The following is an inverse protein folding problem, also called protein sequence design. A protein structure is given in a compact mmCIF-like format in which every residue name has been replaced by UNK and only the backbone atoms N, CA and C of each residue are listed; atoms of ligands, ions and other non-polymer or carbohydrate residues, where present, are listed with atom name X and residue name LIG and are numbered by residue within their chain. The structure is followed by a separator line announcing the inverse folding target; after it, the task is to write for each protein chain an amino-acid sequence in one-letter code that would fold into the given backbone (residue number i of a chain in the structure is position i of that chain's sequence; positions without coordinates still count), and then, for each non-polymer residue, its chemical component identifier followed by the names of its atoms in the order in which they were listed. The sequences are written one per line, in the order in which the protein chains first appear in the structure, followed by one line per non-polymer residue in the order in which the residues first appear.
data_IF_876838097335
#
_entry.id   IF_876838097335
#
_cell.length_a   1.000
_cell.length_b   1.000
_cell.length_c   1.000
_cell.angle_alpha   90.00
_cell.angle_beta   90.00
_cell.angle_gamma   90.00
#
_symmetry.space_group_name_H-M   'P 1'
#
loop_
_entity.id
_entity.type
_entity.pdbx_description
1 polymer ?
#
# COMPACT_ATOMS: atom_id res chain seq x y z
N UNK A 1 53.81 -45.28 32.94
CA UNK A 1 52.67 -44.97 33.82
C UNK A 1 51.38 -44.56 32.66
N UNK A 2 50.95 -45.85 32.73
CA UNK A 2 49.09 -45.18 33.23
C UNK A 2 48.25 -44.52 32.28
N UNK A 3 47.29 -45.30 31.46
CA UNK A 3 46.38 -45.21 31.93
C UNK A 3 45.14 -44.21 31.08
N UNK A 4 44.56 -44.22 30.27
CA UNK A 4 43.80 -45.62 30.00
C UNK A 4 42.81 -45.22 29.10
N UNK A 5 41.74 -46.20 28.36
CA UNK A 5 40.19 -46.26 28.08
C UNK A 5 39.73 -45.32 27.08
N UNK A 6 39.68 -45.83 25.98
CA UNK A 6 38.44 -46.95 25.95
C UNK A 6 37.10 -46.43 25.41
N UNK A 7 36.19 -45.58 24.38
CA UNK A 7 34.83 -45.92 24.50
C UNK A 7 33.76 -45.85 23.15
N UNK A 8 34.36 -46.27 22.55
CA UNK A 8 33.02 -46.45 21.34
C UNK A 8 31.80 -46.59 21.88
N UNK A 9 30.78 -45.77 21.36
CA UNK A 9 29.17 -45.73 21.00
C UNK A 9 29.03 -44.72 20.85
N UNK A 10 28.14 -44.17 19.94
CA UNK A 10 26.88 -45.40 19.30
C UNK A 10 26.61 -44.60 18.00
N UNK A 11 25.94 -45.11 16.76
CA UNK A 11 25.80 -44.67 15.62
C UNK A 11 23.60 -44.34 15.92
N UNK A 12 23.31 -43.35 16.08
CA UNK A 12 21.52 -42.80 15.98
C UNK A 12 21.68 -41.66 15.00
N UNK A 13 22.01 -42.03 13.69
CA UNK A 13 20.12 -41.96 13.16
C UNK A 13 19.11 -41.04 13.52
N UNK A 14 18.64 -40.79 12.00
CA UNK A 14 17.13 -40.01 11.63
C UNK A 14 17.11 -38.20 11.77
N UNK A 15 16.84 -37.68 10.92
CA UNK A 15 16.37 -36.90 10.02
C UNK A 15 16.84 -35.44 10.57
N UNK A 16 17.58 -34.86 9.53
CA UNK A 16 17.61 -33.33 9.17
C UNK A 16 16.56 -32.78 8.66
N UNK A 17 15.99 -32.25 9.53
CA UNK A 17 14.88 -31.47 9.08
C UNK A 17 15.55 -30.51 8.16
N UNK A 18 14.91 -30.05 7.20
CA UNK A 18 14.98 -29.07 5.56
C UNK A 18 14.62 -27.88 6.80
N UNK A 19 15.60 -26.55 6.77
CA UNK A 19 15.67 -25.51 7.05
C UNK A 19 14.47 -25.13 6.57
N UNK A 20 13.09 -24.66 6.87
CA UNK A 20 11.62 -24.20 7.00
C UNK A 20 12.53 -22.63 6.30
N UNK A 21 11.70 -22.61 4.66
CA UNK A 21 12.36 -21.28 4.24
C UNK A 21 11.76 -19.73 5.11
N UNK A 22 12.97 -19.50 5.01
CA UNK A 22 11.87 -18.26 5.83
C UNK A 22 10.81 -17.46 5.63
N UNK A 23 9.60 -17.15 6.36
CA UNK A 23 8.57 -16.72 5.93
C UNK A 23 8.78 -15.52 4.57
N UNK A 24 8.57 -15.17 3.68
CA UNK A 24 8.47 -14.21 3.09
C UNK A 24 8.37 -12.73 3.52
N UNK A 25 9.16 -11.57 3.84
CA UNK A 25 8.10 -10.12 4.59
C UNK A 25 6.89 -10.08 3.90
N UNK A 26 6.20 -9.76 5.02
CA UNK A 26 4.58 -9.70 5.15
C UNK A 26 5.02 -8.68 3.43
N UNK A 27 3.98 -8.55 2.67
CA UNK A 27 4.40 -7.70 0.84
C UNK A 27 3.46 -6.38 2.11
N UNK A 28 4.53 -5.21 1.92
CA UNK A 28 3.83 -4.15 1.62
C UNK A 28 2.53 -3.85 1.00
N UNK A 29 1.37 -4.14 1.99
CA UNK A 29 0.27 -3.96 1.65
C UNK A 29 -0.29 -2.06 1.25
N UNK A 30 0.73 -1.48 0.18
CA UNK A 30 -0.02 -0.58 -0.99
C UNK A 30 -1.40 -0.13 -1.10
N UNK A 31 -1.52 0.78 -0.02
CA UNK A 31 -2.96 1.29 0.36
C UNK A 31 -3.43 1.53 -1.33
N UNK A 32 -4.61 0.66 -1.75
CA UNK A 32 -5.39 1.37 -2.74
C UNK A 32 -5.20 2.16 -3.28
N UNK A 33 -4.56 3.05 -4.10
CA UNK A 33 -4.13 4.78 -4.52
C UNK A 33 -5.30 4.43 -5.50
N UNK A 34 -5.89 5.42 -5.77
CA UNK A 34 -7.22 5.43 -6.49
C UNK A 34 -7.07 6.77 -7.43
N UNK A 35 -7.11 7.21 -8.61
CA UNK A 35 -7.11 7.93 -9.18
C UNK A 35 -8.43 8.85 -9.92
N UNK A 36 -8.56 10.12 -9.70
CA UNK A 36 -10.06 10.43 -9.99
C UNK A 36 -9.85 11.48 -10.79
N UNK A 37 -10.68 11.53 -11.92
CA UNK A 37 -10.71 12.54 -13.15
C UNK A 37 -11.64 13.56 -12.60
N UNK A 38 -11.95 15.08 -11.93
CA UNK A 38 -12.99 16.11 -12.31
C UNK A 38 -12.97 16.19 -13.36
N UNK A 39 -14.04 16.78 -14.19
CA UNK A 39 -14.44 17.98 -15.07
C UNK A 39 -15.73 18.95 -15.01
N UNK A 40 -15.40 19.89 -14.97
CA UNK A 40 -16.73 20.56 -14.87
C UNK A 40 -16.13 22.10 -14.68
N UNK A 41 -17.20 23.06 -14.38
CA UNK A 41 -16.46 24.31 -13.98
C UNK A 41 -15.59 24.54 -13.06
N UNK A 42 -14.72 25.75 -12.60
CA UNK A 42 -13.71 25.97 -11.69
C UNK A 42 -14.56 25.49 -9.87
N UNK A 43 -15.58 26.22 -10.23
CA UNK A 43 -16.38 26.12 -8.93
C UNK A 43 -17.10 24.74 -8.20
N UNK A 44 -17.27 24.29 -9.11
CA UNK A 44 -17.67 23.03 -8.99
C UNK A 44 -16.77 21.65 -8.44
N UNK A 45 -15.23 21.86 -9.28
CA UNK A 45 -14.54 21.27 -9.22
C UNK A 45 -13.86 21.53 -7.90
N UNK A 46 -13.83 23.02 -7.28
CA UNK A 46 -13.22 23.42 -6.30
C UNK A 46 -13.93 22.87 -5.38
N UNK A 47 -15.73 23.23 -5.22
CA UNK A 47 -16.68 22.10 -4.37
C UNK A 47 -16.52 20.71 -4.31
N UNK A 48 -16.42 20.26 -4.95
CA UNK A 48 -16.44 18.29 -5.70
C UNK A 48 -14.70 18.39 -4.43
N UNK A 49 -13.78 19.41 -4.68
CA UNK A 49 -12.64 18.89 -4.09
C UNK A 49 -12.31 18.86 -2.91
N UNK A 50 -13.37 20.11 -1.61
CA UNK A 50 -13.32 19.65 -1.07
C UNK A 50 -14.10 18.79 -0.06
N UNK A 51 -15.38 18.13 -0.63
CA UNK A 51 -15.80 17.10 -0.91
C UNK A 51 -14.93 16.42 -0.22
N UNK A 52 -14.36 15.64 -1.61
CA UNK A 52 -13.52 14.59 -1.43
C UNK A 52 -12.17 14.65 -0.43
N UNK A 53 -12.19 16.11 -0.06
CA UNK A 53 -11.00 15.17 1.13
C UNK A 53 -11.68 14.86 2.58
N UNK A 54 -12.34 15.29 2.81
CA UNK A 54 -13.34 14.78 3.38
C UNK A 54 -13.29 12.96 3.67
N UNK A 55 -13.03 12.25 2.75
CA UNK A 55 -13.33 10.89 2.73
C UNK A 55 -12.19 10.49 1.96
N UNK A 56 -11.20 10.84 1.54
CA UNK A 56 -9.81 10.64 0.62
C UNK A 56 -8.40 11.11 1.46
N UNK A 57 -7.53 10.73 1.47
CA UNK A 57 -6.83 11.31 2.04
C UNK A 57 -5.63 11.68 0.60
N UNK A 58 -5.79 12.77 -0.01
CA UNK A 58 -5.30 13.33 -1.09
C UNK A 58 -3.81 13.56 -1.14
N UNK A 59 -3.22 12.76 -1.81
CA UNK A 59 -1.47 12.94 -2.10
C UNK A 59 -1.38 14.08 -3.09
N UNK A 60 -1.83 13.89 -4.29
CA UNK A 60 -1.66 15.04 -5.13
C UNK A 60 -3.19 15.18 -6.30
N UNK A 61 -3.15 17.32 -6.24
CA UNK A 61 -3.87 17.34 -7.21
C UNK A 61 -3.04 18.02 -8.26
N UNK A 62 -3.80 17.90 -9.44
CA UNK A 62 -3.04 18.16 -10.86
C UNK A 62 -3.54 20.07 -11.09
N UNK A 63 -2.96 20.96 -11.59
CA UNK A 63 -3.33 22.27 -12.13
C UNK A 63 -4.83 21.58 -12.92
N UNK A 64 -5.30 22.87 -12.75
CA UNK A 64 -6.71 22.56 -13.66
C UNK A 64 -6.29 23.08 -14.88
N UNK A 65 -6.30 22.07 -15.53
CA UNK A 65 -6.28 22.28 -17.46
C UNK A 65 -7.75 22.68 -17.78
N UNK A 66 -7.34 23.52 -18.66
CA UNK A 66 -8.95 24.43 -19.04
C UNK A 66 -9.17 23.32 -20.56
N UNK A 67 -10.12 23.14 -20.79
CA UNK A 67 -10.67 22.63 -21.73
C UNK A 67 -10.51 23.02 -23.52
N UNK A 68 -10.07 22.29 -24.42
CA UNK A 68 -9.80 23.42 -25.26
C UNK A 68 -11.07 23.84 -26.31
N UNK A 69 -11.94 23.13 -26.22
CA UNK A 69 -13.46 23.57 -27.04
C UNK A 69 -14.18 24.07 -26.06
N UNK A 70 -14.00 24.26 -24.89
CA UNK A 70 -15.37 25.10 -23.76
C UNK A 70 -14.00 26.01 -22.75
N UNK A 71 -13.91 26.59 -22.29
CA UNK A 71 -12.86 27.66 -21.61
C UNK A 71 -13.40 27.93 -20.53
N UNK A 72 -15.04 27.36 -19.93
CA UNK A 72 -16.08 27.25 -19.15
C UNK A 72 -15.84 25.80 -17.82
N UNK A 73 -15.05 24.92 -18.09
CA UNK A 73 -14.38 23.86 -18.00
C UNK A 73 -13.28 23.17 -17.84
N UNK A 74 -13.14 22.79 -16.48
CA UNK A 74 -11.24 22.85 -16.34
C UNK A 74 -11.28 21.37 -15.79
N UNK A 75 -10.38 20.28 -16.52
CA UNK A 75 -10.00 19.17 -15.62
C UNK A 75 -9.01 19.12 -14.49
N UNK A 76 -8.91 18.45 -13.55
CA UNK A 76 -8.43 18.31 -12.66
C UNK A 76 -8.06 16.75 -12.07
N UNK A 77 -7.04 16.36 -12.30
CA UNK A 77 -6.46 14.35 -11.79
C UNK A 77 -6.28 14.95 -10.49
N UNK A 78 -6.59 13.27 -9.48
CA UNK A 78 -6.46 13.67 -8.21
C UNK A 78 -5.76 12.58 -8.09
N UNK A 79 -4.83 12.13 -7.37
CA UNK A 79 -4.52 10.73 -6.53
C UNK A 79 -4.55 11.21 -5.48
N UNK A 80 -5.23 9.95 -4.69
CA UNK A 80 -5.86 9.79 -3.42
C UNK A 80 -5.70 8.23 -2.85
N UNK A 81 -5.78 8.24 -1.61
CA UNK A 81 -6.14 6.87 -0.88
C UNK A 81 -7.48 6.82 -0.25
N UNK A 82 -8.73 5.97 -0.25
CA UNK A 82 -9.74 5.88 0.31
C UNK A 82 -9.13 5.98 2.16
N UNK A 83 -9.45 6.80 3.01
CA UNK A 83 -9.45 7.14 4.81
C UNK A 83 -10.08 5.81 4.90
N UNK A 84 -9.96 5.38 5.97
CA UNK A 84 -9.88 4.03 6.61
C UNK A 84 -12.29 4.41 6.82
N UNK A 85 -12.43 3.23 6.84
CA UNK A 85 -14.06 3.30 6.85
C UNK A 85 -14.09 4.39 8.31
N UNK A 86 -14.98 4.96 8.32
CA UNK A 86 -15.65 5.64 9.54
C UNK A 86 -16.05 4.59 10.35
N UNK A 87 -16.11 3.79 11.10
CA UNK A 87 -16.67 3.05 12.11
C UNK A 87 -17.39 3.65 12.76
N UNK A 88 -18.95 3.27 12.17
CA UNK A 88 -20.25 4.57 12.67
C UNK A 88 -20.07 5.17 14.18
N UNK A 89 -20.54 5.88 14.21
CA UNK A 89 -20.78 7.11 14.99
C UNK A 89 -21.96 7.07 15.61
#
# INVERSE_FOLDING_TARGET
MALGRSQRVACASWRTVPPEPCPDPPKSRKDPTVRIRLHGTPTECTATLAALAEVLDIHTVSRPYPDRTTFAYARIYIEATPLPPQEDR
#
